data_IF_749517704819
#
_entry.id   IF_749517704819
#
_cell.length_a   1.000
_cell.length_b   1.000
_cell.length_c   1.000
_cell.angle_alpha   90.00
_cell.angle_beta   90.00
_cell.angle_gamma   90.00
#
_symmetry.space_group_name_H-M   'P 1'
#
loop_
_entity.id
_entity.type
_entity.pdbx_description
1 polymer ?
#
# COMPACT_ATOMS: atom_id res chain seq x y z
N UNK A 1 -8.23 8.78 -23.18
CA UNK A 1 -7.21 8.44 -21.67
C UNK A 1 -6.22 7.48 -22.07
N UNK A 2 -6.85 6.40 -22.83
CA UNK A 2 -5.41 5.18 -23.76
C UNK A 2 -4.63 5.34 -24.27
N UNK A 3 -4.63 6.88 -25.08
CA UNK A 3 -4.01 7.03 -26.24
C UNK A 3 -2.97 7.74 -25.55
N UNK A 4 -3.14 8.36 -24.35
CA UNK A 4 -2.52 9.43 -23.62
C UNK A 4 -1.06 8.07 -22.78
N UNK A 5 -1.96 7.43 -22.63
CA UNK A 5 -1.43 6.41 -21.62
C UNK A 5 -0.24 5.51 -22.39
N UNK A 6 -0.72 5.42 -24.03
CA UNK A 6 0.74 4.44 -24.54
C UNK A 6 1.39 5.30 -25.32
N UNK A 7 1.49 6.79 -24.96
CA UNK A 7 1.97 8.00 -25.44
C UNK A 7 3.37 8.22 -24.06
N UNK A 8 2.45 8.12 -23.63
CA UNK A 8 3.84 8.12 -21.81
C UNK A 8 4.65 6.98 -21.70
N UNK A 9 3.74 5.86 -22.03
CA UNK A 9 4.77 4.55 -22.07
C UNK A 9 5.65 4.87 -23.52
N UNK A 10 5.40 5.47 -24.55
CA UNK A 10 6.73 5.60 -25.86
C UNK A 10 7.61 6.64 -25.38
N UNK A 11 7.18 7.66 -24.82
CA UNK A 11 8.08 8.51 -24.96
C UNK A 11 9.24 8.04 -23.76
N UNK A 12 8.65 7.75 -22.57
CA UNK A 12 9.41 7.23 -21.19
C UNK A 12 10.45 6.40 -21.59
N UNK A 13 9.86 5.47 -22.82
CA UNK A 13 10.59 4.14 -23.20
C UNK A 13 11.82 4.66 -24.39
N UNK A 14 11.56 5.71 -24.99
CA UNK A 14 12.60 6.54 -25.84
C UNK A 14 13.25 7.04 -25.41
N UNK A 15 13.68 7.89 -24.23
CA UNK A 15 14.37 8.59 -23.47
C UNK A 15 15.22 7.37 -22.62
N UNK A 16 14.86 6.66 -22.23
CA UNK A 16 15.37 5.81 -21.22
C UNK A 16 16.11 5.03 -22.15
N UNK A 17 16.10 4.44 -23.05
CA UNK A 17 16.82 3.61 -24.47
C UNK A 17 17.79 4.52 -24.95
N UNK A 18 17.50 5.91 -25.72
CA UNK A 18 18.24 7.23 -25.55
C UNK A 18 19.38 7.14 -24.55
N UNK A 19 19.70 7.41 -23.36
CA UNK A 19 20.52 7.41 -22.43
C UNK A 19 21.03 5.88 -22.27
N UNK A 20 20.92 5.10 -22.80
CA UNK A 20 21.36 3.83 -22.31
C UNK A 20 21.33 2.84 -21.32
N UNK A 21 19.95 3.64 -20.67
CA UNK A 21 19.45 2.63 -19.76
C UNK A 21 18.37 1.59 -19.65
N UNK A 22 18.68 0.07 -19.04
CA UNK A 22 17.88 -0.84 -19.40
C UNK A 22 16.48 -0.97 -18.64
N UNK A 23 15.73 -0.79 -18.73
CA UNK A 23 14.64 -0.66 -18.13
C UNK A 23 13.48 -1.52 -18.20
N UNK A 24 13.19 -2.45 -17.88
CA UNK A 24 11.96 -3.43 -18.23
C UNK A 24 10.68 -2.71 -18.21
N UNK A 25 9.78 -2.75 -19.67
CA UNK A 25 8.88 -2.17 -20.39
C UNK A 25 7.23 -2.33 -19.13
N UNK A 26 7.17 -3.17 -18.22
CA UNK A 26 6.54 -3.14 -16.67
C UNK A 26 6.99 -2.43 -15.78
N UNK A 27 7.88 -1.31 -15.59
CA UNK A 27 7.71 -0.28 -15.06
C UNK A 27 7.51 0.81 -15.13
N UNK A 28 7.47 0.92 -16.51
CA UNK A 28 7.13 2.15 -16.90
C UNK A 28 6.23 2.34 -17.48
N UNK A 29 5.29 0.82 -17.53
CA UNK A 29 3.93 0.37 -17.82
C UNK A 29 3.20 0.92 -16.40
N UNK A 30 3.49 0.10 -15.79
CA UNK A 30 3.36 0.74 -13.95
C UNK A 30 3.56 2.15 -13.62
N UNK A 31 4.04 3.00 -13.98
CA UNK A 31 3.85 4.02 -13.80
C UNK A 31 3.19 5.08 -15.05
N UNK A 32 2.38 4.50 -16.00
CA UNK A 32 1.61 5.16 -16.93
C UNK A 32 0.65 4.97 -16.57
N UNK A 33 0.27 3.45 -15.88
CA UNK A 33 -0.86 3.27 -15.80
C UNK A 33 -1.63 4.24 -14.24
N UNK A 34 -0.18 4.55 -13.65
CA UNK A 34 -0.89 5.28 -11.97
C UNK A 34 -0.83 6.21 -12.16
N UNK A 35 -0.56 6.89 -13.41
CA UNK A 35 -0.90 8.35 -13.89
C UNK A 35 -1.92 8.46 -14.54
N UNK A 36 -3.09 7.43 -15.47
CA UNK A 36 -4.29 7.59 -16.17
C UNK A 36 -4.88 6.95 -15.48
N UNK A 37 -4.61 5.99 -14.71
CA UNK A 37 -6.18 5.67 -13.62
C UNK A 37 -7.14 5.86 -13.04
N UNK A 38 -7.29 7.24 -13.13
CA UNK A 38 -8.51 8.52 -12.58
C UNK A 38 -9.67 8.79 -13.87
N UNK A 39 -8.90 8.48 -15.29
CA UNK A 39 -9.59 9.16 -16.29
C UNK A 39 -8.59 10.18 -17.36
N UNK A 40 -8.05 10.72 -16.16
CA UNK A 40 -7.09 11.93 -16.73
C UNK A 40 -5.50 11.67 -16.58
N UNK A 41 -4.76 12.24 -17.32
CA UNK A 41 -3.41 12.81 -17.30
C UNK A 41 -2.98 13.50 -15.93
N UNK A 42 -2.29 12.75 -15.24
CA UNK A 42 -1.77 13.18 -13.27
C UNK A 42 -0.54 13.06 -13.56
N UNK A 43 0.20 14.18 -13.16
CA UNK A 43 1.44 14.87 -12.68
C UNK A 43 1.70 13.32 -11.53
N UNK A 44 2.80 13.08 -11.28
CA UNK A 44 3.73 12.61 -10.29
C UNK A 44 4.33 13.85 -9.57
N UNK A 45 3.78 13.77 -8.31
CA UNK A 45 4.07 14.98 -7.41
C UNK A 45 3.17 15.33 -6.29
N UNK A 46 3.34 16.40 -5.56
CA UNK A 46 2.30 17.13 -5.10
C UNK A 46 0.89 17.54 -5.39
N UNK A 47 0.59 17.79 -6.27
CA UNK A 47 -0.40 18.18 -7.09
C UNK A 47 -1.10 17.37 -7.72
N UNK A 48 -0.52 16.30 -7.86
CA UNK A 48 -0.79 14.85 -9.01
C UNK A 48 -1.08 13.64 -7.86
N UNK A 49 -0.63 12.77 -8.19
CA UNK A 49 -0.75 11.15 -7.73
C UNK A 49 -0.36 11.16 -6.27
N UNK A 50 0.61 11.79 -6.12
CA UNK A 50 1.36 11.58 -4.34
C UNK A 50 0.68 12.88 -3.62
N UNK A 51 0.02 13.91 -3.99
CA UNK A 51 -0.64 15.05 -3.01
C UNK A 51 -2.05 14.31 -2.92
N UNK A 52 -3.05 13.54 -3.04
CA UNK A 52 -3.83 12.95 -3.14
C UNK A 52 -4.28 11.59 -2.35
N UNK A 53 -3.07 11.43 -1.77
CA UNK A 53 -3.20 10.23 -1.07
C UNK A 53 -3.89 10.62 0.12
N UNK A 54 -5.35 9.49 0.78
CA UNK A 54 -5.67 9.77 1.35
C UNK A 54 -5.60 9.70 2.91
N UNK A 55 -4.57 8.94 3.18
CA UNK A 55 -3.98 9.49 4.66
C UNK A 55 -3.20 11.08 4.80
N UNK A 56 -4.05 11.43 5.86
CA UNK A 56 -2.88 12.51 6.59
C UNK A 56 -1.70 13.05 6.83
N UNK A 57 -1.23 11.55 7.19
CA UNK A 57 0.31 11.39 7.46
C UNK A 57 1.23 11.35 6.58
N UNK A 58 0.73 10.45 5.42
CA UNK A 58 1.16 10.10 4.25
C UNK A 58 1.73 11.79 3.38
N UNK A 59 0.44 12.27 3.58
CA UNK A 59 0.13 13.66 2.85
C UNK A 59 1.58 14.77 3.72
N UNK A 60 0.97 14.66 5.08
CA UNK A 60 2.28 15.44 5.61
C UNK A 60 3.55 14.88 5.42
N UNK A 61 3.76 13.56 5.05
CA UNK A 61 5.43 13.51 5.14
C UNK A 61 5.88 13.82 3.53
N UNK A 62 4.84 13.96 2.78
CA UNK A 62 5.39 14.24 1.05
C UNK A 62 5.39 15.61 0.70
N UNK A 63 5.63 16.64 1.59
CA UNK A 63 5.56 18.34 0.99
C UNK A 63 5.52 18.91 1.46
N UNK A 64 3.90 18.46 2.05
CA UNK A 64 2.85 19.38 2.29
C UNK A 64 2.46 19.36 4.11
N UNK A 65 4.15 19.40 5.15
CA UNK A 65 3.73 18.99 6.33
C UNK A 65 2.48 19.86 7.40
N UNK A 66 3.04 20.78 7.75
CA UNK A 66 2.26 21.81 8.44
C UNK A 66 0.60 21.82 8.28
N UNK A 67 0.30 22.57 6.96
CA UNK A 67 -1.04 22.80 6.36
C UNK A 67 -1.83 21.27 6.67
N UNK A 68 -1.28 20.02 6.34
CA UNK A 68 -1.36 19.17 6.33
C UNK A 68 -2.77 18.44 7.19
N UNK A 69 -1.82 18.85 8.20
CA UNK A 69 -1.98 18.50 10.04
C UNK A 69 -2.76 19.43 10.73
N UNK A 70 -2.65 20.96 10.50
CA UNK A 70 -3.38 21.72 10.64
C UNK A 70 -4.77 21.79 10.23
N UNK A 71 -4.96 21.32 8.89
CA UNK A 71 -6.47 21.61 7.88
C UNK A 71 -6.89 20.11 8.45
N UNK A 72 -6.42 18.96 8.70
CA UNK A 72 -7.14 18.22 9.34
C UNK A 72 -7.20 17.81 10.87
N UNK A 73 -6.60 18.70 11.59
CA UNK A 73 -7.28 18.90 12.59
C UNK A 73 -8.63 19.78 13.01
N UNK A 74 -8.30 20.81 12.23
CA UNK A 74 -9.69 21.70 12.15
C UNK A 74 -11.20 21.09 11.81
N UNK A 75 -10.68 19.96 10.96
CA UNK A 75 -11.67 19.20 10.45
C UNK A 75 -11.92 18.00 10.78
N UNK A 76 -10.81 17.93 11.94
CA UNK A 76 -11.17 16.43 12.42
C UNK A 76 -10.81 14.71 11.89
N UNK A 77 -10.25 15.17 11.03
CA UNK A 77 -9.95 14.06 10.08
C UNK A 77 -9.54 12.74 11.21
N UNK A 78 -9.67 11.62 10.74
CA UNK A 78 -9.23 10.39 11.31
C UNK A 78 -8.07 9.91 10.33
N UNK A 79 -6.34 9.46 10.01
CA UNK A 79 -5.66 8.24 9.59
C UNK A 79 -6.24 6.91 9.58
N UNK A 80 -6.59 5.99 9.07
CA UNK A 80 -7.04 4.91 8.66
C UNK A 80 -5.56 3.66 8.55
N UNK A 81 -4.43 4.14 8.73
CA UNK A 81 -3.42 3.34 8.66
C UNK A 81 -3.28 2.29 7.92
N UNK A 82 -4.05 2.65 6.36
CA UNK A 82 -3.98 1.02 5.56
C UNK A 82 -2.56 1.41 4.80
N UNK A 83 -1.81 2.46 4.59
CA UNK A 83 -0.83 2.33 3.73
C UNK A 83 0.67 2.53 3.96
N UNK A 84 1.66 2.53 3.15
CA UNK A 84 2.74 2.19 4.31
C UNK A 84 3.43 3.59 4.98
N UNK A 85 3.34 4.53 4.49
CA UNK A 85 4.05 5.86 4.52
C UNK A 85 3.65 5.67 6.22
N UNK A 86 2.46 6.03 6.54
CA UNK A 86 1.55 6.00 8.38
C UNK A 86 1.85 4.71 9.29
N UNK A 87 1.83 3.68 8.34
CA UNK A 87 2.08 2.60 9.24
C UNK A 87 3.89 2.52 9.85
N UNK A 88 4.47 3.07 9.06
CA UNK A 88 5.87 3.12 9.03
C UNK A 88 6.21 4.21 10.11
N UNK A 89 5.45 5.27 10.19
CA UNK A 89 5.49 6.44 11.23
C UNK A 89 5.13 6.21 12.15
N UNK A 90 4.03 5.15 12.49
CA UNK A 90 3.04 5.05 14.11
C UNK A 90 4.13 3.65 14.59
N UNK A 91 5.10 2.49 13.47
CA UNK A 91 5.87 1.61 13.54
C UNK A 91 4.70 0.40 13.89
N UNK A 92 3.83 0.36 12.89
CA UNK A 92 2.90 -0.52 12.82
C UNK A 92 3.77 -1.67 11.77
N UNK A 93 2.74 -2.81 11.80
CA UNK A 93 3.00 -3.59 10.56
C UNK A 93 2.52 -2.88 9.30
N UNK A 94 3.25 -3.19 8.41
CA UNK A 94 2.88 -2.81 6.65
C UNK A 94 1.98 -3.38 5.83
N UNK A 95 0.88 -3.34 5.69
CA UNK A 95 -0.20 -4.08 5.01
C UNK A 95 0.76 -4.63 3.34
N UNK A 96 2.13 -4.93 3.67
CA UNK A 96 1.98 -5.16 2.11
C UNK A 96 3.34 -6.74 2.51
N UNK A 97 3.20 -7.33 1.55
CA UNK A 97 4.23 -8.29 1.57
C UNK A 97 3.69 -8.91 2.47
N UNK A 98 4.88 -9.51 3.33
CA UNK A 98 4.34 -11.05 4.15
C UNK A 98 3.59 -10.22 5.25
N UNK A 99 3.40 -8.84 5.62
CA UNK A 99 2.27 -8.04 6.44
C UNK A 99 0.56 -8.39 5.89
N UNK A 100 0.59 -8.82 4.81
CA UNK A 100 -0.53 -9.45 4.18
C UNK A 100 -1.01 -10.25 5.30
N UNK A 101 -0.13 -11.35 5.49
CA UNK A 101 -0.55 -12.98 6.02
C UNK A 101 -0.75 -12.58 7.50
N UNK A 102 -1.99 -12.92 8.14
CA UNK A 102 -2.15 -13.30 9.41
C UNK A 102 -1.71 -14.98 9.96
N UNK A 103 -0.73 -14.97 10.69
CA UNK A 103 -0.84 -16.38 11.21
C UNK A 103 -1.53 -16.88 12.54
N UNK A 104 -2.08 -17.87 12.23
CA UNK A 104 -3.14 -18.81 13.43
C UNK A 104 -2.59 -20.19 13.70
N UNK A 105 -2.34 -20.24 15.02
CA UNK A 105 -1.70 -21.01 15.71
C UNK A 105 -2.99 -22.00 16.29
N UNK A 106 -3.32 -23.08 15.19
CA UNK A 106 -4.22 -23.77 15.68
C UNK A 106 -3.63 -24.89 17.23
N UNK A 107 -4.27 -24.95 18.41
CA UNK A 107 -4.21 -25.76 19.19
C UNK A 107 -3.89 -26.87 19.16
N UNK A 108 -3.23 -27.82 19.55
CA UNK A 108 -3.55 -29.10 19.06
C UNK A 108 -5.01 -29.77 20.19
N UNK A 109 -5.24 -30.89 19.24
CA UNK A 109 -6.71 -31.01 20.15
C UNK A 109 -6.33 -31.75 21.52
N UNK A 110 -7.20 -31.10 22.79
CA UNK A 110 -6.76 -31.34 23.84
C UNK A 110 -7.34 -32.99 23.79
N UNK A 111 -6.11 -34.04 24.25
CA UNK A 111 -6.70 -35.48 24.26
C UNK A 111 -7.68 -35.86 25.75
N UNK A 112 -8.58 -35.91 25.58
CA UNK A 112 -9.41 -36.31 26.73
C UNK A 112 -8.78 -37.90 26.96
N UNK A 113 -8.27 -37.93 28.36
CA UNK A 113 -8.19 -39.28 28.55
C UNK A 113 -9.18 -39.52 29.36
N UNK A 114 -9.92 -40.23 28.84
CA UNK A 114 -11.47 -41.27 28.96
C UNK A 114 -10.70 -42.23 30.31
N UNK A 115 -11.20 -41.42 31.57
CA UNK A 115 -10.56 -42.22 32.71
C UNK A 115 -12.28 -43.03 32.70
N UNK A 116 -12.19 -44.07 31.98
CA UNK A 116 -13.38 -44.84 32.59
C UNK A 116 -12.32 -46.84 32.29
N UNK A 117 -11.78 -47.22 32.86
CA UNK A 117 -11.59 -48.55 33.08
C UNK A 117 -12.53 -48.28 34.49
N UNK A 118 -13.27 -49.70 34.54
CA UNK A 118 -14.78 -49.95 35.47
C UNK A 118 -14.06 -50.96 36.49
N UNK A 119 -14.82 -50.36 37.95
CA UNK A 119 -14.73 -50.98 39.24
C UNK A 119 -16.24 -52.42 38.70
N UNK A 120 -15.63 -53.21 37.85
CA UNK A 120 -16.72 -54.76 37.83
C UNK A 120 -15.50 -55.70 38.87
N UNK A 121 -16.22 -56.30 39.73
CA UNK A 121 -16.40 -57.98 40.45
C UNK A 121 -14.58 -58.38 40.53
N UNK A 122 -14.64 -59.02 42.31
CA UNK A 122 -14.18 -59.43 43.10
C UNK A 122 -14.61 -59.20 44.18
#
# INVERSE_FOLDING_TARGET
IEAARNAIINEARSVLEEQGLDVDIRHVTLVADVMTATGEVRQIGRHGVSGEKASVLARAAFEITVPSLVEAAAKGKTDELKGVTENVIVGQSIPIGTGLIDLYMSSPPSHEISETEEVEQG
#
